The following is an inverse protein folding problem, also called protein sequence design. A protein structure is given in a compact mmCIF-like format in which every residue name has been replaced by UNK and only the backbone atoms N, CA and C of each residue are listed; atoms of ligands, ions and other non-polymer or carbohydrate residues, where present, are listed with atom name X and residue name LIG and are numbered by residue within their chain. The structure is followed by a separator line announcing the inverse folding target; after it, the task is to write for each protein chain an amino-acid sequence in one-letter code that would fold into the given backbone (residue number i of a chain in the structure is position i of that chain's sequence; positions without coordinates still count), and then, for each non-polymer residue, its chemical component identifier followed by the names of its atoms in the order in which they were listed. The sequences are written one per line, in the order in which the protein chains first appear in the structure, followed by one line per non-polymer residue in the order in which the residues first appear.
data_IF_254275343341
#
_entry.id   IF_254275343341
#
_cell.length_a   1.000
_cell.length_b   1.000
_cell.length_c   1.000
_cell.angle_alpha   90.00
_cell.angle_beta   90.00
_cell.angle_gamma   90.00
#
_symmetry.space_group_name_H-M   'P 1'
#
loop_
_entity.id
_entity.type
_entity.pdbx_description
1 polymer ?
#
# COMPACT_ATOMS: atom_id res chain seq x y z
N UNK A 1 -0.86 -2.88 -9.08
CA UNK A 1 0.47 -4.11 -8.74
C UNK A 1 0.90 -4.64 -9.96
N UNK A 2 0.75 -4.42 -10.95
CA UNK A 2 1.42 -5.39 -12.03
C UNK A 2 2.89 -5.70 -12.57
N UNK A 3 3.35 -6.40 -11.95
CA UNK A 3 5.30 -6.52 -11.65
C UNK A 3 5.81 -5.86 -10.61
N UNK A 4 4.92 -5.47 -9.43
CA UNK A 4 5.09 -5.74 -8.06
C UNK A 4 5.47 -6.11 -6.82
N UNK A 5 3.65 -6.94 -7.64
CA UNK A 5 3.46 -8.10 -6.49
C UNK A 5 2.95 -9.07 -7.21
N UNK A 6 3.25 -10.25 -6.87
CA UNK A 6 3.24 -11.83 -7.87
C UNK A 6 2.18 -12.50 -6.93
N UNK A 7 0.79 -12.93 -7.39
CA UNK A 7 -0.04 -13.40 -6.61
C UNK A 7 -0.09 -14.57 -6.99
N UNK A 8 -0.16 -15.76 -5.97
CA UNK A 8 0.20 -16.94 -6.47
C UNK A 8 -0.42 -18.09 -5.55
N UNK A 9 -1.89 -17.91 -5.68
CA UNK A 9 -2.93 -18.71 -5.16
C UNK A 9 -3.29 -17.97 -3.91
N UNK A 10 -3.09 -18.49 -2.67
CA UNK A 10 -3.53 -17.47 -1.76
C UNK A 10 -2.04 -16.74 -1.02
N UNK A 11 -0.82 -16.77 -1.73
CA UNK A 11 0.01 -16.34 -1.38
C UNK A 11 0.65 -15.50 -2.74
N UNK A 12 1.07 -14.02 -1.94
CA UNK A 12 1.96 -13.15 -2.54
C UNK A 12 3.35 -12.91 -2.66
N UNK A 13 4.05 -13.00 -3.52
CA UNK A 13 5.62 -12.85 -3.45
C UNK A 13 5.92 -11.52 -4.22
N UNK A 14 6.99 -10.30 -3.70
CA UNK A 14 7.63 -9.58 -4.95
C UNK A 14 8.02 -9.98 -5.93
N UNK A 15 7.31 -9.41 -6.60
CA UNK A 15 8.12 -9.08 -7.99
C UNK A 15 8.94 -8.69 -8.84
N UNK A 16 9.16 -8.97 -9.98
CA UNK A 16 10.87 -8.45 -10.57
C UNK A 16 10.79 -6.82 -10.41
N UNK A 17 9.81 -6.22 -10.61
CA UNK A 17 10.55 -5.12 -10.50
C UNK A 17 10.18 -4.44 -9.07
N UNK A 18 10.43 -5.31 -7.97
CA UNK A 18 10.55 -4.37 -6.49
C UNK A 18 11.96 -5.19 -6.38
N UNK A 19 12.45 -6.52 -6.83
CA UNK A 19 13.81 -6.61 -6.60
C UNK A 19 14.60 -5.95 -7.26
N UNK A 20 14.55 -4.64 -8.44
CA UNK A 20 15.02 -3.46 -9.56
C UNK A 20 15.76 -2.66 -8.32
N UNK A 21 15.14 -2.43 -6.89
CA UNK A 21 15.52 -1.53 -5.77
C UNK A 21 16.33 -1.52 -5.46
N UNK A 22 17.23 -1.84 -5.38
CA UNK A 22 18.21 -1.89 -4.27
C UNK A 22 19.60 -0.85 -3.61
N UNK A 23 19.33 0.45 -4.79
CA UNK A 23 19.66 1.73 -4.29
C UNK A 23 19.02 3.15 -3.98
N UNK A 24 17.93 3.03 -4.11
CA UNK A 24 16.87 3.99 -3.59
C UNK A 24 15.78 4.01 -3.79
N UNK A 25 15.46 3.23 -2.34
CA UNK A 25 14.20 2.93 -1.87
C UNK A 25 12.51 3.64 -1.76
N UNK A 26 13.35 4.20 -1.03
CA UNK A 26 12.65 5.70 -0.61
C UNK A 26 11.74 6.75 -1.91
N UNK A 27 13.20 7.03 -2.86
CA UNK A 27 12.75 7.68 -4.09
C UNK A 27 11.41 6.69 -5.03
N UNK A 28 11.54 5.76 -4.89
CA UNK A 28 11.00 4.85 -5.57
C UNK A 28 9.40 4.51 -5.11
N UNK A 29 9.40 4.24 -3.96
CA UNK A 29 8.03 4.39 -3.00
C UNK A 29 7.40 5.45 -2.77
N UNK A 30 7.73 7.06 -2.68
CA UNK A 30 7.23 8.18 -3.25
C UNK A 30 6.60 8.53 -4.10
N UNK A 31 7.23 7.59 -5.37
CA UNK A 31 7.22 7.88 -7.09
C UNK A 31 5.69 7.32 -6.94
N UNK A 32 5.54 5.90 -6.51
CA UNK A 32 4.26 4.72 -6.19
C UNK A 32 2.88 5.59 -6.07
N UNK A 33 3.26 5.82 -4.82
CA UNK A 33 2.64 6.69 -3.90
C UNK A 33 2.06 7.80 -4.67
N UNK A 34 3.02 8.80 -5.31
CA UNK A 34 2.02 10.03 -6.30
C UNK A 34 1.38 9.33 -7.53
N UNK A 35 1.93 8.00 -7.80
CA UNK A 35 1.18 6.90 -9.06
C UNK A 35 -0.02 7.05 -8.88
N UNK A 36 -0.09 5.82 -7.95
CA UNK A 36 -1.55 5.48 -7.09
C UNK A 36 -2.73 6.57 -6.51
N UNK A 37 -2.01 7.41 -5.87
CA UNK A 37 -2.80 8.85 -5.33
C UNK A 37 -3.30 9.66 -6.73
N UNK A 38 -2.84 10.21 -7.85
CA UNK A 38 -2.98 10.49 -8.77
C UNK A 38 -4.21 9.81 -9.55
N UNK A 39 -4.25 8.10 -9.82
CA UNK A 39 -4.61 7.40 -10.36
C UNK A 39 -6.05 6.84 -9.67
N UNK A 40 -6.10 7.33 -8.34
CA UNK A 40 -7.72 7.38 -7.43
C UNK A 40 -8.11 9.12 -7.46
N UNK A 41 -7.87 9.87 -8.02
CA UNK A 41 -8.58 11.06 -8.80
C UNK A 41 -9.10 11.03 -9.46
N UNK A 42 -8.70 10.21 -10.57
CA UNK A 42 -9.33 9.77 -12.14
C UNK A 42 -9.99 8.86 -12.16
N UNK A 43 -9.64 7.49 -11.49
CA UNK A 43 -10.66 6.38 -11.48
C UNK A 43 -11.78 6.67 -10.02
N UNK A 44 -12.49 6.15 -10.12
CA UNK A 44 -13.56 6.58 -8.76
C UNK A 44 -13.34 5.09 -8.65
N UNK A 45 -14.05 5.22 -7.39
CA UNK A 45 -13.72 4.14 -6.46
C UNK A 45 -14.73 2.97 -6.76
N UNK A 46 -14.79 2.30 -6.75
CA UNK A 46 -15.81 0.92 -6.55
C UNK A 46 -16.93 1.24 -6.60
N UNK A 47 -18.18 0.56 -6.79
CA UNK A 47 -19.35 0.86 -5.82
C UNK A 47 -19.24 0.39 -4.47
N UNK A 48 -19.93 1.07 -3.64
CA UNK A 48 -19.82 0.21 -2.29
C UNK A 48 -18.44 0.37 -1.21
N UNK A 49 -17.41 1.06 -2.05
CA UNK A 49 -16.09 1.54 -1.66
C UNK A 49 -16.24 3.39 -1.36
N UNK A 50 -15.33 3.41 0.11
CA UNK A 50 -16.08 4.70 0.57
C UNK A 50 -14.72 5.42 -0.32
N UNK A 51 -14.72 6.64 -0.47
CA UNK A 51 -13.53 7.29 -1.16
C UNK A 51 -12.49 7.53 -0.72
N UNK A 52 -12.36 7.55 0.38
CA UNK A 52 -11.36 7.76 1.71
C UNK A 52 -10.46 6.43 1.89
N UNK A 53 -10.89 5.35 1.62
CA UNK A 53 -11.05 3.97 1.96
C UNK A 53 -9.41 4.04 0.78
N UNK A 54 -9.84 3.99 -0.63
CA UNK A 54 -8.93 4.48 -1.65
C UNK A 54 -7.71 4.98 -1.14
N UNK A 55 -7.57 6.66 -0.88
CA UNK A 55 -6.40 6.95 -0.65
C UNK A 55 -5.69 6.13 0.78
N UNK A 56 -6.16 5.90 1.34
CA UNK A 56 -5.52 5.34 2.81
C UNK A 56 -5.00 3.95 2.75
N UNK A 57 -5.84 3.16 1.55
CA UNK A 57 -5.01 2.11 1.04
C UNK A 57 -3.55 2.27 -0.09
N UNK A 58 -3.79 3.65 -0.63
CA UNK A 58 -2.95 4.21 -1.17
C UNK A 58 -1.55 4.24 -0.32
N UNK A 59 -2.01 5.49 0.80
CA UNK A 59 -0.87 5.89 1.82
C UNK A 59 -0.33 4.28 2.35
N UNK A 60 -0.96 3.24 2.69
CA UNK A 60 -0.51 2.03 3.26
C UNK A 60 0.65 1.14 2.46
N UNK A 61 0.38 1.75 0.83
CA UNK A 61 1.02 0.58 0.00
C UNK A 61 2.75 0.69 0.77
N UNK A 62 3.62 1.72 1.04
CA UNK A 62 4.77 1.71 0.94
C UNK A 62 5.33 0.34 2.26
N UNK A 63 4.12 0.26 2.95
CA UNK A 63 4.64 -0.48 4.59
C UNK A 63 4.28 -2.32 3.51
N UNK A 64 3.51 -2.20 3.11
CA UNK A 64 2.84 -3.62 2.50
C UNK A 64 4.24 -3.76 1.08
N UNK A 65 4.89 -2.96 0.81
CA UNK A 65 6.02 -3.67 -0.55
C UNK A 65 7.35 -3.54 0.54
N UNK A 66 7.13 -2.59 1.63
CA UNK A 66 8.63 -3.00 2.87
C UNK A 66 8.51 -4.56 3.18
N UNK A 67 7.43 -4.71 3.87
CA UNK A 67 7.31 -6.08 4.30
C UNK A 67 7.50 -7.27 3.10
N UNK A 68 6.85 -7.25 1.82
CA UNK A 68 7.32 -8.45 0.82
C UNK A 68 8.92 -8.35 0.39
N UNK A 69 9.54 -7.07 0.36
CA UNK A 69 10.49 -7.43 0.43
C UNK A 69 11.73 -7.63 1.43
N UNK A 70 11.20 -7.40 2.65
CA UNK A 70 12.18 -7.86 3.78
C UNK A 70 11.89 -8.86 4.33
N UNK A 71 10.47 -9.32 3.67
CA UNK A 71 10.38 -11.23 3.96
C UNK A 71 10.98 -12.46 3.50
N UNK A 72 11.74 -11.55 1.70
CA UNK A 72 12.43 -12.46 1.17
C UNK A 72 12.16 -13.97 1.16
N UNK A 73 10.05 -14.33 1.04
CA UNK A 73 9.59 -15.11 1.17
C UNK A 73 7.90 -15.00 0.66
N UNK A 74 6.77 -16.15 0.48
CA UNK A 74 5.95 -15.68 0.34
C UNK A 74 4.92 -15.81 1.11
N UNK A 75 4.47 -14.63 1.25
CA UNK A 75 3.20 -13.99 2.44
C UNK A 75 2.11 -14.12 2.14
N UNK A 76 1.03 -15.24 2.99
CA UNK A 76 -0.48 -15.12 2.57
C UNK A 76 -0.95 -14.08 2.21
N UNK A 77 -1.65 -13.70 1.76
CA UNK A 77 -2.88 -13.13 1.73
C UNK A 77 -3.27 -12.14 2.51
N UNK A 78 -4.23 -13.05 3.47
CA UNK A 78 -4.59 -12.93 5.06
C UNK A 78 -3.90 -11.76 5.48
N UNK A 79 -3.08 -12.20 5.82
CA UNK A 79 -1.89 -11.22 6.33
C UNK A 79 -1.46 -10.39 5.85
N UNK A 80 -1.62 -10.13 4.75
CA UNK A 80 -0.79 -8.67 3.89
C UNK A 80 -2.47 -7.63 4.26
N UNK A 81 -3.74 -8.54 4.15
CA UNK A 81 -4.65 -7.53 4.66
C UNK A 81 -5.00 -7.48 5.74
N UNK A 82 -4.40 -8.08 6.63
CA UNK A 82 -4.61 -8.10 8.26
C UNK A 82 -3.71 -6.90 8.72
N UNK A 83 -2.10 -6.68 7.59
CA UNK A 83 -1.51 -5.90 8.08
C UNK A 83 -2.04 -4.35 6.99
N UNK A 84 -2.61 -4.53 6.16
CA UNK A 84 -3.27 -3.14 5.69
C UNK A 84 -4.05 -2.66 6.05
N UNK A 85 -5.16 -3.58 7.01
CA UNK A 85 -6.10 -3.06 7.81
C UNK A 85 -5.77 -2.40 9.10
N UNK A 86 -4.48 -2.77 9.76
CA UNK A 86 -3.82 -2.69 10.74
C UNK A 86 -3.39 -1.17 10.49
N UNK A 87 -2.72 -0.88 9.69
CA UNK A 87 -1.86 0.45 9.09
C UNK A 87 -2.75 1.48 8.73
N UNK A 88 -3.77 1.12 8.40
CA UNK A 88 -5.35 2.27 7.60
C UNK A 88 -5.80 2.63 9.31
N UNK A 89 -5.83 1.50 10.05
CA UNK A 89 -6.50 1.77 11.91
C UNK A 89 -5.62 2.77 12.17
N UNK A 90 -4.30 2.68 12.30
CA UNK A 90 -3.37 3.66 12.86
C UNK A 90 -3.24 4.86 12.25
N UNK A 91 -3.14 5.45 10.64
CA UNK A 91 -3.54 6.59 10.36
C UNK A 91 -4.82 7.17 9.97
N UNK A 92 -5.79 6.37 10.33
CA UNK A 92 -7.32 6.95 11.28
C UNK A 92 -7.19 7.46 12.57
N UNK A 93 -6.21 6.95 13.66
CA UNK A 93 -6.05 6.92 14.69
C UNK A 93 -5.24 8.76 14.50
N UNK A 94 -4.17 8.59 14.12
CA UNK A 94 -3.59 9.63 13.60
C UNK A 94 -4.11 11.04 13.21
N UNK A 95 -4.76 10.61 12.60
CA UNK A 95 -6.06 11.84 11.93
C UNK A 95 -6.61 12.32 12.78
N UNK A 96 -7.53 11.47 13.80
CA UNK A 96 -8.43 12.17 14.54
C UNK A 96 -7.36 12.76 16.13
N UNK A 97 -6.05 12.72 16.00
CA UNK A 97 -5.47 13.38 16.92
C UNK A 97 -5.18 14.61 16.51
N UNK A 98 -5.45 14.45 14.70
CA UNK A 98 -5.06 16.21 14.39
C UNK A 98 -6.09 17.18 15.15
N UNK A 99 -5.55 18.51 15.88
CA UNK A 99 -6.70 19.32 16.26
C UNK A 99 -7.13 19.97 14.96
N UNK A 100 -8.30 19.98 14.31
CA UNK A 100 -8.64 20.65 14.22
C UNK A 100 -8.23 22.21 14.66
N UNK A 101 -7.58 22.86 14.30
CA UNK A 101 -6.66 24.02 13.97
C UNK A 101 -8.29 25.07 14.54
N UNK A 102 -7.96 26.74 15.45
CA UNK A 102 -8.73 27.49 15.59
C UNK A 102 -9.52 28.10 14.43
#
# INVERSE_FOLDING_TARGET
LAGLIELHGDTARPGWRLRAWDRDDSAVLRGWVALFDAWSLVHAAPAGIEAGAVAEAVEAVPQVLSLLQLSAGPVTVPALLDLLGQRVAELHEERCEVPLGP
#
